data_IF_653516487081
#
_entry.id   IF_653516487081
#
_cell.length_a   1.000
_cell.length_b   1.000
_cell.length_c   1.000
_cell.angle_alpha   90.00
_cell.angle_beta   90.00
_cell.angle_gamma   90.00
#
_symmetry.space_group_name_H-M   'P 1'
#
loop_
_entity.id
_entity.type
_entity.pdbx_description
1 polymer ?
#
# COMPACT_ATOMS: atom_id res chain seq x y z
N UNK A 1 38.11 -1.96 11.26
CA UNK A 1 37.31 -2.64 9.76
C UNK A 1 36.12 -1.81 9.85
N UNK A 2 36.38 -1.02 8.57
CA UNK A 2 34.94 -0.50 7.91
C UNK A 2 33.83 -1.61 6.75
N UNK A 3 33.31 -1.59 7.06
CA UNK A 3 32.07 -1.71 6.80
C UNK A 3 32.36 -2.71 4.82
N UNK A 4 32.99 -1.95 4.09
CA UNK A 4 33.39 -2.31 2.89
C UNK A 4 34.41 -3.13 3.03
N UNK A 5 35.82 -2.81 3.89
CA UNK A 5 36.65 -4.37 4.43
C UNK A 5 36.35 -5.57 4.74
N UNK A 6 35.26 -5.38 5.88
CA UNK A 6 33.86 -6.65 6.28
C UNK A 6 33.69 -6.96 4.83
N UNK A 7 32.82 -6.26 3.95
CA UNK A 7 32.10 -6.88 3.12
C UNK A 7 32.92 -8.05 1.95
N UNK A 8 34.33 -6.95 1.60
CA UNK A 8 35.13 -7.78 1.32
C UNK A 8 35.93 -8.90 1.57
N UNK A 9 35.82 -8.86 3.01
CA UNK A 9 36.39 -9.97 3.57
C UNK A 9 35.48 -11.52 3.63
N UNK A 10 33.94 -11.11 3.53
CA UNK A 10 33.16 -12.05 3.18
C UNK A 10 33.42 -13.07 2.04
N UNK A 11 33.11 -13.93 2.40
CA UNK A 11 33.09 -14.85 1.07
C UNK A 11 32.77 -15.30 -0.12
N UNK A 12 33.03 -15.10 -1.10
CA UNK A 12 31.66 -15.31 -1.87
C UNK A 12 30.60 -15.57 -2.45
N UNK A 13 30.40 -17.02 -1.60
CA UNK A 13 29.07 -17.91 -1.61
C UNK A 13 28.22 -17.15 -0.28
N UNK A 14 28.76 -15.87 0.35
CA UNK A 14 28.31 -15.86 1.44
C UNK A 14 26.81 -15.01 1.05
N UNK A 15 25.82 -15.50 1.48
CA UNK A 15 24.42 -15.12 1.55
C UNK A 15 24.13 -13.12 1.76
N UNK A 16 24.88 -13.02 2.72
CA UNK A 16 24.78 -10.85 3.11
C UNK A 16 25.24 -10.11 1.49
N UNK A 17 26.91 -11.21 1.47
CA UNK A 17 27.34 -10.65 0.48
C UNK A 17 26.67 -10.79 -0.73
N UNK A 18 26.20 -11.76 -1.59
CA UNK A 18 25.49 -11.82 -2.25
C UNK A 18 24.29 -10.58 -2.78
N UNK A 19 23.75 -10.33 -1.54
CA UNK A 19 22.32 -9.77 -1.75
C UNK A 19 23.08 -8.08 -1.46
N UNK A 20 24.27 -7.71 -0.88
CA UNK A 20 24.75 -6.56 -0.82
C UNK A 20 25.32 -6.22 -2.53
N UNK A 21 25.97 -7.08 -3.08
CA UNK A 21 26.31 -6.88 -4.67
C UNK A 21 25.02 -6.81 -5.38
N UNK A 22 24.00 -7.57 -5.32
CA UNK A 22 22.91 -7.54 -6.37
C UNK A 22 22.40 -6.31 -5.82
N UNK A 23 22.06 -5.64 -4.40
CA UNK A 23 21.27 -4.59 -3.94
C UNK A 23 22.02 -3.08 -4.94
N UNK A 24 23.82 -3.22 -4.90
CA UNK A 24 24.52 -2.19 -5.80
C UNK A 24 24.21 -2.39 -6.71
N UNK A 25 24.67 -3.76 -7.45
CA UNK A 25 24.34 -3.63 -8.86
C UNK A 25 22.65 -3.43 -9.88
N UNK A 26 21.77 -3.30 -8.73
CA UNK A 26 20.61 -2.70 -8.98
C UNK A 26 20.40 -1.22 -8.44
N UNK A 27 21.07 -0.78 -8.29
CA UNK A 27 21.27 0.82 -7.98
C UNK A 27 21.28 1.26 -8.96
N UNK A 28 23.15 0.35 -9.32
CA UNK A 28 23.56 1.65 -10.51
C UNK A 28 23.04 1.07 -11.80
N UNK A 29 22.24 0.18 -12.10
CA UNK A 29 21.51 -0.27 -13.07
C UNK A 29 20.27 0.70 -13.35
N UNK A 30 19.48 1.08 -12.19
CA UNK A 30 18.59 2.14 -11.75
C UNK A 30 19.45 3.81 -12.31
N UNK A 31 20.60 3.66 -11.62
CA UNK A 31 20.70 5.22 -11.93
C UNK A 31 21.38 5.59 -13.63
N UNK A 32 21.84 4.50 -14.13
CA UNK A 32 22.17 4.16 -15.16
C UNK A 32 20.61 4.76 -16.45
N UNK A 33 19.64 3.96 -15.61
CA UNK A 33 18.54 4.02 -16.88
C UNK A 33 17.85 5.78 -16.65
N UNK A 34 18.32 6.47 -15.09
CA UNK A 34 17.32 7.56 -14.81
C UNK A 34 18.58 8.46 -15.63
N UNK A 35 19.92 8.43 -15.70
CA UNK A 35 20.92 9.08 -17.11
C UNK A 35 20.85 9.31 -18.01
N UNK A 36 20.08 8.14 -18.82
CA UNK A 36 19.57 7.60 -19.92
C UNK A 36 17.63 8.12 -20.47
N UNK A 37 17.30 8.85 -18.90
CA UNK A 37 16.24 9.52 -19.38
C UNK A 37 15.16 8.24 -19.88
N UNK A 38 15.43 7.02 -19.18
CA UNK A 38 14.28 5.51 -19.15
C UNK A 38 14.02 5.54 -17.81
N UNK A 39 12.57 5.49 -18.40
CA UNK A 39 11.58 5.77 -17.01
C UNK A 39 11.68 4.16 -16.31
N UNK A 40 11.63 4.82 -14.91
CA UNK A 40 12.02 3.89 -13.97
C UNK A 40 10.57 3.55 -13.20
N UNK A 41 10.34 1.88 -12.59
CA UNK A 41 9.11 1.62 -11.45
C UNK A 41 9.22 2.85 -10.20
N UNK A 42 7.96 2.95 -9.57
CA UNK A 42 8.03 2.96 -7.83
C UNK A 42 9.39 2.40 -7.27
N UNK A 43 9.11 1.03 -7.52
CA UNK A 43 9.91 0.12 -6.84
C UNK A 43 11.66 0.53 -7.32
N UNK A 44 12.10 0.59 -7.64
CA UNK A 44 13.04 1.34 -8.13
C UNK A 44 13.25 2.28 -7.89
N UNK A 45 12.43 3.26 -7.85
CA UNK A 45 12.83 4.87 -7.46
C UNK A 45 13.02 4.74 -5.77
N UNK A 46 12.50 3.62 -4.77
CA UNK A 46 11.82 3.22 -3.68
C UNK A 46 14.05 2.98 -3.30
N UNK A 47 13.89 2.13 -3.92
CA UNK A 47 15.61 1.29 -4.03
C UNK A 47 16.82 2.33 -4.43
N UNK A 48 16.63 3.10 -5.61
CA UNK A 48 17.92 4.36 -5.78
C UNK A 48 17.54 5.13 -4.63
N UNK A 49 16.12 5.92 -4.13
CA UNK A 49 16.46 6.86 -2.92
C UNK A 49 17.00 6.69 -1.78
N UNK A 50 16.32 5.42 -1.47
CA UNK A 50 17.08 4.72 -0.43
C UNK A 50 18.82 4.68 0.13
N UNK A 51 18.89 4.40 -1.58
CA UNK A 51 20.52 4.26 -1.95
C UNK A 51 21.08 5.51 -1.34
N UNK A 52 20.44 6.60 -2.45
CA UNK A 52 21.18 7.56 -2.42
C UNK A 52 20.78 8.05 -0.66
N UNK A 53 19.97 8.42 0.02
CA UNK A 53 19.93 8.88 1.64
C UNK A 53 20.93 7.95 2.22
N UNK A 54 21.57 7.24 1.89
CA UNK A 54 22.22 6.04 2.75
C UNK A 54 24.00 6.46 2.19
N UNK A 55 24.16 7.65 1.47
CA UNK A 55 25.75 7.52 0.95
C UNK A 55 25.56 8.97 0.75
N UNK A 56 26.81 10.07 0.74
CA UNK A 56 26.88 10.84 0.21
C UNK A 56 26.71 11.49 -1.23
N UNK A 57 25.77 11.77 -1.92
CA UNK A 57 25.47 12.04 -3.11
C UNK A 57 26.48 12.92 -4.34
N UNK A 58 27.14 12.57 -4.94
CA UNK A 58 27.91 13.29 -6.36
C UNK A 58 26.97 14.13 -6.96
N UNK A 59 27.72 15.06 -7.36
CA UNK A 59 27.31 16.16 -8.21
C UNK A 59 26.22 15.58 -9.04
N UNK A 60 26.32 14.69 -9.62
CA UNK A 60 25.75 14.28 -10.87
C UNK A 60 24.23 13.75 -10.52
N UNK A 61 24.04 13.13 -8.89
CA UNK A 61 23.20 12.31 -8.21
C UNK A 61 22.48 13.59 -7.89
N UNK A 62 22.58 14.63 -7.14
CA UNK A 62 22.48 15.66 -6.95
C UNK A 62 21.00 16.08 -7.64
N UNK A 63 21.23 16.10 -9.35
CA UNK A 63 20.20 16.93 -10.17
C UNK A 63 19.91 15.34 -10.27
N UNK A 64 19.32 13.94 -9.97
CA UNK A 64 18.48 13.17 -10.02
C UNK A 64 17.59 12.67 -8.49
N UNK A 65 17.55 13.80 -7.54
CA UNK A 65 17.15 13.79 -6.62
C UNK A 65 15.45 14.41 -6.79
N UNK A 66 14.93 14.97 -7.89
CA UNK A 66 13.77 15.20 -8.29
C UNK A 66 13.08 14.04 -8.39
N UNK A 67 13.51 12.85 -8.77
CA UNK A 67 13.14 11.45 -8.89
C UNK A 67 12.45 10.64 -7.69
N UNK A 68 12.94 11.53 -6.69
CA UNK A 68 12.69 11.15 -5.12
C UNK A 68 11.55 11.83 -4.64
N UNK A 69 11.25 12.80 -5.30
CA UNK A 69 9.71 13.63 -5.30
C UNK A 69 8.60 12.60 -4.15
N UNK A 70 8.29 11.57 -5.15
CA UNK A 70 7.30 10.45 -4.90
C UNK A 70 8.05 9.48 -3.46
N UNK A 71 9.11 9.16 -3.10
CA UNK A 71 9.41 8.65 -2.17
C UNK A 71 9.94 9.72 -1.26
N UNK A 72 9.92 11.14 -0.99
CA UNK A 72 10.12 11.93 0.32
C UNK A 72 8.47 11.86 0.83
N UNK A 73 7.81 12.65 -0.19
CA UNK A 73 6.43 12.35 0.34
C UNK A 73 5.76 10.82 0.40
N UNK A 74 5.91 9.70 0.17
CA UNK A 74 5.92 8.40 0.77
C UNK A 74 6.33 8.34 2.63
N UNK A 75 7.55 8.28 2.52
CA UNK A 75 8.15 8.07 3.78
C UNK A 75 7.22 9.73 4.94
N UNK A 76 7.77 10.59 4.49
CA UNK A 76 6.88 11.58 5.06
C UNK A 76 5.57 11.59 5.62
N UNK A 77 4.66 11.37 4.64
CA UNK A 77 3.10 10.88 4.87
C UNK A 77 3.36 10.25 5.78
N UNK A 78 3.72 8.48 5.85
CA UNK A 78 3.49 7.63 6.57
C UNK A 78 3.98 8.09 8.44
N UNK A 79 5.26 9.14 8.01
CA UNK A 79 5.27 9.23 9.39
C UNK A 79 4.35 10.28 9.87
N UNK A 80 3.60 11.07 9.89
CA UNK A 80 2.71 11.74 9.84
C UNK A 80 1.23 11.22 10.01
N UNK A 81 0.84 10.29 8.85
CA UNK A 81 -0.80 10.03 8.98
C UNK A 81 -1.61 10.11 10.23
N UNK A 82 -1.43 9.45 11.12
CA UNK A 82 -2.08 9.16 12.30
C UNK A 82 -2.54 10.89 12.32
N UNK A 83 -1.65 11.56 12.56
CA UNK A 83 -2.18 12.98 13.25
C UNK A 83 -1.08 14.04 12.11
N UNK A 84 -2.18 14.70 11.37
CA UNK A 84 -1.74 15.53 10.11
C UNK A 84 -1.49 17.18 11.10
N UNK A 85 -1.30 17.37 12.30
CA UNK A 85 -2.32 18.56 12.83
C UNK A 85 -1.16 18.75 13.78
N UNK A 86 -0.01 17.88 13.85
CA UNK A 86 0.82 18.41 15.10
C UNK A 86 0.44 18.04 16.36
N UNK A 87 1.76 17.91 17.30
CA UNK A 87 1.01 18.12 18.54
C UNK A 87 1.03 16.61 19.07
N UNK A 88 1.55 15.66 18.85
CA UNK A 88 1.53 14.12 19.15
C UNK A 88 3.34 14.03 19.00
N UNK A 89 4.26 13.06 20.06
CA UNK A 89 5.37 13.11 19.48
C UNK A 89 5.53 12.12 18.70
N UNK A 90 6.50 12.66 17.20
CA UNK A 90 6.63 11.50 16.37
C UNK A 90 7.83 11.00 16.22
N UNK A 91 7.76 9.77 15.94
CA UNK A 91 9.07 9.00 15.63
C UNK A 91 9.27 8.61 14.39
N UNK A 92 10.54 9.11 14.23
CA UNK A 92 11.48 8.66 12.70
C UNK A 92 12.43 7.56 12.80
N UNK A 93 12.55 6.30 11.95
CA UNK A 93 13.67 5.86 11.67
C UNK A 93 15.01 6.31 11.46
N UNK A 94 15.88 6.29 12.37
CA UNK A 94 17.57 6.69 12.38
C UNK A 94 18.08 5.99 11.30
N UNK A 95 17.97 5.77 10.46
CA UNK A 95 19.14 4.41 9.34
C UNK A 95 20.66 4.82 9.50
N UNK A 96 21.14 6.12 9.94
CA UNK A 96 22.66 6.22 9.56
C UNK A 96 22.97 5.47 11.68
N UNK A 97 22.44 6.05 12.58
CA UNK A 97 22.13 5.39 13.45
C UNK A 97 22.57 3.69 13.26
N UNK A 98 21.44 2.57 12.68
CA UNK A 98 21.30 1.63 12.64
C UNK A 98 22.57 1.04 11.99
N UNK A 99 23.07 2.01 10.79
CA UNK A 99 24.29 1.39 10.44
C UNK A 99 25.47 1.67 10.81
N UNK A 100 25.72 2.66 11.55
CA UNK A 100 26.99 3.29 12.80
C UNK A 100 26.83 1.68 13.73
N UNK A 101 25.64 1.61 13.96
CA UNK A 101 25.61 0.79 15.46
C UNK A 101 26.39 -0.99 14.44
N UNK A 102 25.52 -1.16 13.15
CA UNK A 102 26.09 -2.08 13.01
C UNK A 102 27.31 -2.20 12.45
N UNK A 103 28.08 -0.79 11.91
CA UNK A 103 29.97 -1.37 11.56
C UNK A 103 30.31 -1.34 12.88
N UNK A 104 30.26 -0.50 14.29
CA UNK A 104 30.37 -1.25 15.26
C UNK A 104 30.60 -2.33 15.96
N UNK A 105 29.66 -3.37 15.91
CA UNK A 105 29.50 -4.58 16.27
C UNK A 105 30.17 -5.70 15.28
N UNK A 106 30.11 -5.15 14.20
CA UNK A 106 30.94 -5.93 13.37
C UNK A 106 32.90 -5.85 13.11
N UNK A 107 32.67 -4.43 13.65
CA UNK A 107 34.24 -3.63 13.71
C UNK A 107 34.59 -5.24 15.18
N UNK A 108 33.96 -4.91 16.13
CA UNK A 108 34.42 -5.71 17.34
C UNK A 108 33.89 -6.72 17.67
N UNK A 109 32.76 -7.60 16.87
CA UNK A 109 32.90 -9.36 17.58
C UNK A 109 32.77 -9.77 15.79
N UNK A 110 33.37 -9.26 14.68
CA UNK A 110 33.04 -9.99 13.49
C UNK A 110 32.10 -11.04 13.19
N UNK A 111 30.84 -10.50 13.89
CA UNK A 111 29.99 -10.89 13.95
C UNK A 111 28.03 -10.25 14.29
N UNK A 112 27.12 -10.05 13.79
CA UNK A 112 25.73 -9.35 13.76
C UNK A 112 25.19 -9.86 14.19
N UNK A 113 25.09 -9.86 15.73
CA UNK A 113 24.41 -10.20 16.88
C UNK A 113 22.69 -9.74 16.68
N UNK A 114 21.68 -10.36 16.20
CA UNK A 114 20.10 -9.91 16.01
C UNK A 114 19.44 -9.45 17.28
N UNK A 115 19.91 -10.35 18.25
CA UNK A 115 19.62 -9.70 20.13
C UNK A 115 19.86 -8.60 20.35
N UNK A 116 21.44 -7.53 19.92
CA UNK A 116 21.36 -6.51 19.92
C UNK A 116 20.89 -6.03 19.44
N UNK A 117 20.79 -6.40 18.49
CA UNK A 117 20.02 -4.86 16.83
C UNK A 117 18.31 -4.54 18.17
N UNK A 118 17.73 -5.49 18.60
CA UNK A 118 16.29 -5.23 19.07
C UNK A 118 16.68 -4.33 20.21
N UNK A 119 17.66 -4.23 21.17
CA UNK A 119 17.76 -3.36 22.23
C UNK A 119 18.32 -1.76 21.56
N UNK A 120 18.33 -1.46 20.56
CA UNK A 120 19.09 -0.10 19.76
C UNK A 120 17.61 0.30 19.75
N UNK A 121 16.91 1.71 20.32
CA UNK A 121 16.30 2.56 19.71
C UNK A 121 16.82 3.20 18.39
N UNK A 122 15.74 2.51 17.66
CA UNK A 122 16.11 2.63 16.10
C UNK A 122 15.43 4.36 15.92
N UNK A 123 14.31 4.09 16.78
CA UNK A 123 13.47 5.16 16.11
C UNK A 123 13.99 6.67 17.65
N UNK A 124 14.03 7.73 16.60
CA UNK A 124 14.35 9.00 17.50
C UNK A 124 13.12 10.10 17.69
N UNK A 125 13.07 10.56 18.61
CA UNK A 125 11.67 11.86 18.63
C UNK A 125 11.89 13.05 17.51
N UNK A 126 11.04 13.10 16.82
CA UNK A 126 11.46 14.34 15.87
C UNK A 126 11.46 15.55 16.50
N UNK A 127 12.35 16.80 16.38
CA UNK A 127 12.43 17.94 16.47
C UNK A 127 11.26 18.81 16.26
N UNK A 128 10.78 19.79 17.12
CA UNK A 128 9.36 20.34 16.44
C UNK A 128 9.69 21.28 15.29
N UNK A 129 11.08 21.65 14.94
CA UNK A 129 11.17 22.32 13.74
C UNK A 129 11.17 21.44 12.51
N UNK A 130 12.22 20.37 12.75
CA UNK A 130 11.51 19.26 11.52
C UNK A 130 10.28 18.89 11.43
N UNK A 131 9.07 18.53 12.72
CA UNK A 131 7.35 18.64 12.38
C UNK A 131 7.39 19.55 11.44
N UNK A 132 7.63 20.93 11.63
CA UNK A 132 6.94 22.00 11.10
C UNK A 132 7.46 22.25 9.74
N UNK A 133 8.63 21.70 9.32
CA UNK A 133 9.17 21.47 7.85
C UNK A 133 8.45 20.69 7.20
N UNK A 134 8.22 19.00 7.63
CA UNK A 134 7.66 18.33 7.03
C UNK A 134 6.03 18.69 6.57
N UNK A 135 5.42 19.13 7.61
CA UNK A 135 4.25 19.49 7.67
C UNK A 135 3.50 20.56 6.51
N UNK A 136 4.78 21.78 6.76
CA UNK A 136 4.63 22.32 5.57
C UNK A 136 4.48 21.53 4.08
N UNK A 137 5.97 20.93 3.90
CA UNK A 137 5.98 19.99 2.51
C UNK A 137 4.96 19.35 2.43
N UNK A 138 4.12 18.80 3.43
CA UNK A 138 2.66 18.36 3.03
C UNK A 138 1.80 18.64 2.44
N UNK A 139 1.18 20.26 3.23
CA UNK A 139 0.59 20.96 3.12
C UNK A 139 0.47 21.07 1.56
N UNK A 140 2.04 21.47 1.07
CA UNK A 140 2.14 22.23 -0.24
C UNK A 140 2.33 20.91 -1.09
N UNK A 141 2.34 19.69 -1.13
CA UNK A 141 1.72 18.28 -1.73
C UNK A 141 0.59 18.47 -1.61
N UNK A 142 0.04 18.33 -0.12
CA UNK A 142 -1.68 18.49 -0.93
C UNK A 142 -2.24 19.69 -1.89
N UNK A 143 -1.79 20.92 -1.84
CA UNK A 143 -1.85 21.86 -2.49
C UNK A 143 -2.12 21.75 -4.22
N UNK A 144 -0.98 20.94 -4.41
CA UNK A 144 -0.71 20.30 -5.72
C UNK A 144 -1.48 19.53 -6.27
N UNK A 145 -1.72 18.44 -5.45
CA UNK A 145 -2.45 17.12 -5.30
C UNK A 145 -3.79 17.69 -5.89
N UNK A 146 -4.40 18.77 -4.94
CA UNK A 146 -5.81 18.99 -4.87
C UNK A 146 -5.96 19.38 -6.85
N UNK A 147 -5.14 20.12 -6.98
CA UNK A 147 -5.30 20.35 -9.08
C UNK A 147 -5.70 19.16 -9.62
N UNK A 148 -4.54 18.27 -9.47
CA UNK A 148 -4.93 17.04 -10.07
C UNK A 148 -6.39 16.63 -10.06
N UNK A 149 -6.86 16.45 -8.53
CA UNK A 149 -7.59 15.64 -8.37
C UNK A 149 -9.06 16.02 -8.96
N UNK A 150 -8.92 17.48 -9.03
CA UNK A 150 -9.81 18.03 -9.84
C UNK A 150 -9.80 18.45 -10.96
N UNK A 151 -8.42 18.11 -12.23
CA UNK A 151 -8.35 17.53 -13.28
C UNK A 151 -9.08 16.83 -14.61
N UNK A 152 -9.51 16.56 -15.21
CA UNK A 152 -10.36 16.31 -15.66
C UNK A 152 -9.46 14.56 -17.16
N UNK A 153 -8.45 15.27 -17.77
CA UNK A 153 -8.18 14.34 -18.38
C UNK A 153 -6.55 13.74 -17.68
N UNK A 154 -7.16 12.55 -17.15
CA UNK A 154 -6.51 11.39 -16.37
C UNK A 154 -5.92 10.37 -17.00
N UNK A 155 -4.69 10.20 -18.28
CA UNK A 155 -4.57 9.06 -19.06
C UNK A 155 -4.16 7.71 -18.30
N UNK A 156 -3.62 8.04 -17.09
CA UNK A 156 -3.48 6.90 -16.07
C UNK A 156 -4.86 6.43 -15.33
N UNK A 157 -5.10 5.13 -15.29
CA UNK A 157 -6.24 4.54 -14.77
C UNK A 157 -5.79 4.79 -12.96
N UNK A 158 -4.50 4.05 -12.54
CA UNK A 158 -4.58 4.03 -11.40
C UNK A 158 -4.88 5.66 -10.72
N UNK A 159 -4.17 6.73 -11.52
CA UNK A 159 -4.86 7.96 -10.92
C UNK A 159 -6.30 8.55 -10.89
N UNK A 160 -6.33 7.89 -12.44
CA UNK A 160 -8.15 8.20 -12.24
C UNK A 160 -9.08 8.03 -11.28
N UNK A 161 -8.48 6.89 -10.87
CA UNK A 161 -9.59 5.73 -9.82
C UNK A 161 -9.17 6.40 -8.35
N UNK A 162 -7.51 6.90 -8.01
CA UNK A 162 -7.40 7.55 -7.18
C UNK A 162 -8.28 8.76 -7.27
N UNK A 163 -8.35 9.40 -7.95
CA UNK A 163 -8.62 11.04 -8.04
C UNK A 163 -10.27 10.78 -7.53
N UNK A 164 -10.67 9.84 -8.15
CA UNK A 164 -12.47 9.33 -8.33
C UNK A 164 -12.38 9.11 -6.79
N UNK A 165 -12.24 8.37 -5.86
CA UNK A 165 -12.42 7.88 -5.04
C UNK A 165 -12.01 9.42 -3.69
N UNK A 166 -11.10 10.11 -4.15
CA UNK A 166 -11.36 11.03 -3.36
C UNK A 166 -11.89 11.99 -3.46
N UNK A 167 -12.56 12.26 -4.66
CA UNK A 167 -13.36 13.24 -5.06
C UNK A 167 -15.10 12.89 -4.69
N UNK A 168 -15.40 11.63 -4.48
CA UNK A 168 -16.20 11.15 -3.84
C UNK A 168 -16.42 11.16 -2.18
N UNK A 169 -15.17 11.29 -1.53
CA UNK A 169 -15.06 11.33 -0.18
C UNK A 169 -15.26 13.07 0.21
N UNK A 170 -14.04 14.05 -0.66
CA UNK A 170 -14.49 15.55 -0.22
C UNK A 170 -15.95 16.02 -0.68
N UNK A 171 -16.89 15.02 -1.67
CA UNK A 171 -18.06 15.66 -1.60
C UNK A 171 -18.87 15.38 -0.25
N UNK A 172 -18.72 13.94 0.03
CA UNK A 172 -18.92 13.32 1.48
C UNK A 172 -18.65 14.75 2.70
N UNK A 173 -17.34 14.84 2.81
CA UNK A 173 -16.64 16.19 3.39
C UNK A 173 -18.16 17.43 3.69
N UNK A 174 -18.00 17.67 2.63
CA UNK A 174 -18.26 18.98 1.95
C UNK A 174 -19.91 19.27 2.71
N UNK A 175 -20.66 17.96 2.54
CA UNK A 175 -22.08 17.93 2.61
C UNK A 175 -22.20 17.66 4.13
N UNK A 176 -21.64 17.41 4.81
CA UNK A 176 -21.29 17.07 6.23
C UNK A 176 -21.18 18.61 7.11
N UNK A 177 -20.19 19.78 6.39
CA UNK A 177 -21.08 21.16 6.43
C UNK A 177 -21.64 22.10 5.92
N UNK A 178 -22.83 21.59 4.96
CA UNK A 178 -23.30 22.35 4.36
C UNK A 178 -23.95 23.38 5.00
N UNK A 179 -24.65 22.76 6.47
CA UNK A 179 -25.66 23.76 7.44
C UNK A 179 -25.11 24.88 7.51
N UNK A 180 -23.36 24.81 7.80
CA UNK A 180 -22.73 25.76 8.58
C UNK A 180 -21.70 25.83 7.26
N UNK A 181 -21.59 27.02 6.50
CA UNK A 181 -20.86 27.24 5.51
C UNK A 181 -19.56 27.99 6.60
N UNK A 182 -19.24 28.44 7.30
CA UNK A 182 -18.58 29.27 7.91
C UNK A 182 -17.65 27.78 8.48
N UNK A 183 -18.20 26.69 8.49
CA UNK A 183 -17.02 25.59 9.00
C UNK A 183 -16.20 25.02 7.91
N UNK A 184 -16.41 25.06 6.69
CA UNK A 184 -15.57 25.15 5.80
C UNK A 184 -14.12 25.84 5.70
N UNK A 185 -14.28 27.23 6.88
CA UNK A 185 -12.80 28.00 7.06
C UNK A 185 -12.17 27.72 8.32
N UNK A 186 -12.66 26.17 9.05
CA UNK A 186 -12.39 26.15 10.61
C UNK A 186 -11.00 25.15 10.49
N UNK A 187 -10.70 25.37 10.93
CA UNK A 187 -9.22 24.62 10.65
C UNK A 187 -9.43 23.10 10.69
N UNK A 188 -10.07 22.73 11.18
CA UNK A 188 -10.72 20.85 11.45
C UNK A 188 -11.41 20.30 10.19
N UNK A 189 -12.05 21.81 9.33
CA UNK A 189 -12.19 20.50 8.12
C UNK A 189 -11.21 21.12 6.67
N UNK A 190 -10.41 22.22 7.34
CA UNK A 190 -8.97 21.90 6.49
C UNK A 190 -8.30 20.46 6.71
N UNK A 191 -8.30 20.55 7.65
CA UNK A 191 -7.11 19.03 8.05
C UNK A 191 -7.73 18.05 7.86
N UNK A 192 -9.10 17.87 7.59
CA UNK A 192 -10.20 16.70 6.98
C UNK A 192 -9.36 16.49 5.28
N UNK A 193 -9.95 18.04 4.75
CA UNK A 193 -9.63 17.84 3.36
C UNK A 193 -8.33 17.35 3.01
N UNK A 194 -7.02 18.13 3.69
CA UNK A 194 -5.83 17.29 3.43
C UNK A 194 -5.36 16.22 3.65
N UNK A 195 -6.25 15.49 4.76
CA UNK A 195 -6.14 14.36 4.97
C UNK A 195 -6.04 13.44 3.88
N UNK A 196 -7.53 13.62 2.86
CA UNK A 196 -8.11 13.26 1.98
C UNK A 196 -7.48 13.02 0.82
N UNK A 197 -6.94 14.51 0.61
CA UNK A 197 -6.08 14.36 -0.24
C UNK A 197 -4.32 13.52 -0.50
N UNK A 198 -4.19 13.59 0.71
CA UNK A 198 -2.72 13.35 0.65
C UNK A 198 -2.53 11.73 0.65
N UNK A 199 -4.04 10.84 1.38
CA UNK A 199 -4.23 9.61 1.26
C UNK A 199 -4.38 9.46 -0.59
N UNK A 200 -4.77 10.62 -0.67
CA UNK A 200 -5.38 9.94 -2.64
C UNK A 200 -3.81 9.71 -3.53
N UNK A 201 -2.94 10.92 -3.15
CA UNK A 201 -1.54 10.74 -3.66
C UNK A 201 -1.13 9.01 -2.71
N UNK A 202 -0.92 8.88 -1.82
CA UNK A 202 -0.54 7.73 -0.92
C UNK A 202 -1.32 6.65 -1.47
N UNK A 203 -2.36 6.06 -2.11
CA UNK A 203 -2.93 5.15 -2.67
C UNK A 203 -2.73 5.34 -4.14
N UNK A 204 -2.29 6.00 -4.35
CA UNK A 204 -2.32 6.51 -6.10
C UNK A 204 -0.74 5.36 -6.33
N UNK A 205 0.42 5.75 -5.41
CA UNK A 205 1.62 5.70 -5.20
C UNK A 205 1.61 3.93 -4.60
N UNK A 206 0.48 3.60 -3.68
CA UNK A 206 0.76 2.03 -3.11
C UNK A 206 -0.03 1.08 -4.76
N UNK A 207 -0.95 1.48 -5.01
CA UNK A 207 -1.25 1.20 -6.04
C UNK A 207 -0.69 1.15 -7.06
N UNK A 208 0.17 2.18 -7.41
CA UNK A 208 1.55 1.80 -8.81
C UNK A 208 2.46 0.88 -8.41
N UNK A 209 2.71 0.66 -7.16
CA UNK A 209 3.92 -0.17 -6.57
C UNK A 209 3.30 -1.32 -7.06
N UNK A 210 2.53 -2.00 -6.51
CA UNK A 210 1.60 -3.34 -6.48
C UNK A 210 1.58 -3.65 -8.29
N UNK A 211 1.17 -2.69 -8.92
CA UNK A 211 0.76 -3.11 -10.42
C UNK A 211 2.18 -2.76 -11.26
N UNK A 212 3.46 -2.32 -11.06
CA UNK A 212 4.82 -2.54 -11.72
C UNK A 212 5.01 -3.44 -10.72
N UNK A 213 5.49 -4.14 -9.71
CA UNK A 213 5.79 -5.21 -8.75
C UNK A 213 5.38 -6.56 -9.49
N UNK A 214 3.93 -7.00 -9.84
CA UNK A 214 3.43 -7.96 -9.92
C UNK A 214 3.12 -8.15 -11.02
N UNK A 215 3.03 -9.41 -12.35
CA UNK A 215 2.79 -9.53 -13.15
C UNK A 215 1.51 -9.95 -13.47
N UNK A 216 0.62 -9.79 -14.63
CA UNK A 216 -0.89 -9.47 -14.65
C UNK A 216 -1.35 -11.13 -14.38
N UNK A 217 -0.37 -12.32 -15.10
CA UNK A 217 -0.86 -13.35 -14.25
C UNK A 217 -0.96 -13.71 -12.58
N UNK A 218 -0.14 -12.64 -11.78
CA UNK A 218 -0.35 -12.80 -10.41
C UNK A 218 -1.79 -12.10 -9.90
N UNK A 219 -1.50 -11.16 -10.65
CA UNK A 219 -3.62 -10.16 -10.50
C UNK A 219 -4.45 -10.74 -11.42
N UNK A 220 -4.16 -11.91 -11.61
CA UNK A 220 -5.25 -12.75 -12.30
C UNK A 220 -5.57 -14.23 -11.47
N UNK A 221 -6.33 -13.77 -10.46
CA UNK A 221 -7.16 -15.02 -9.76
C UNK A 221 -7.75 -15.92 -10.35
N UNK A 222 -7.50 -17.17 -10.17
CA UNK A 222 -8.45 -18.62 -10.65
C UNK A 222 -9.33 -19.29 -9.31
N UNK A 223 -10.27 -19.17 -9.90
CA UNK A 223 -11.23 -20.09 -8.88
C UNK A 223 -12.12 -20.91 -9.83
N UNK A 224 -12.26 -22.14 -9.84
CA UNK A 224 -12.97 -23.39 -10.48
C UNK A 224 -13.07 -23.37 -11.49
N UNK A 225 -11.63 -23.13 -12.28
CA UNK A 225 -11.12 -22.19 -13.94
C UNK A 225 -12.14 -21.42 -14.57
N UNK A 226 -12.34 -20.16 -13.12
CA UNK A 226 -12.92 -19.23 -14.03
C UNK A 226 -11.39 -17.94 -13.08
N UNK A 227 -11.49 -17.05 -14.27
CA UNK A 227 -10.34 -15.78 -13.85
C UNK A 227 -11.07 -14.64 -13.27
N UNK A 228 -10.62 -14.25 -12.20
CA UNK A 228 -11.33 -13.44 -11.78
C UNK A 228 -10.04 -11.93 -11.86
N UNK A 229 -10.07 -10.96 -12.50
CA UNK A 229 -8.60 -9.60 -12.21
C UNK A 229 -8.78 -8.92 -11.45
N UNK A 230 -7.55 -8.49 -10.61
CA UNK A 230 -7.56 -7.43 -9.74
C UNK A 230 -6.65 -6.41 -10.66
N UNK A 231 -7.65 -5.47 -10.86
CA UNK A 231 -6.85 -4.22 -11.70
C UNK A 231 -7.24 -2.99 -11.13
N UNK A 232 -6.86 -1.70 -11.28
CA UNK A 232 -6.06 -0.42 -11.05
C UNK A 232 -7.36 -0.10 -10.22
N UNK A 233 -8.74 -0.31 -10.53
CA UNK A 233 -9.76 -0.10 -9.61
C UNK A 233 -10.08 -0.72 -8.58
N UNK A 234 -9.85 -2.19 -8.80
CA UNK A 234 -10.58 -2.72 -7.54
C UNK A 234 -8.83 -2.76 -6.45
N UNK A 235 -7.33 -2.45 -6.49
CA UNK A 235 -6.28 -1.94 -5.83
C UNK A 235 -7.18 -0.61 -4.98
N UNK A 236 -6.97 0.31 -5.74
CA UNK A 236 -7.24 1.80 -5.02
C UNK A 236 -8.59 1.41 -4.49
N UNK A 237 -10.22 1.16 -4.89
CA UNK A 237 -11.06 0.89 -3.66
C UNK A 237 -11.10 0.10 -2.97
N UNK A 238 -10.10 -1.04 -2.73
CA UNK A 238 -10.31 -1.61 -1.64
C UNK A 238 -9.32 -0.96 -0.38
N UNK A 239 -8.06 -0.60 -1.08
CA UNK A 239 -7.19 0.30 -0.29
C UNK A 239 -8.04 1.49 0.15
N UNK A 240 -8.90 2.50 0.09
CA UNK A 240 -8.92 3.39 -0.41
C UNK A 240 -10.24 3.51 1.26
N UNK A 241 -11.19 1.86 0.89
CA UNK A 241 -11.91 2.07 1.59
C UNK A 241 -12.10 1.02 3.44
N UNK A 242 -11.01 0.23 2.76
CA UNK A 242 -11.08 -1.02 3.67
C UNK A 242 -9.67 -1.39 4.59
N UNK A 243 -8.61 -0.54 3.90
CA UNK A 243 -7.75 -0.14 4.93
C UNK A 243 -6.89 0.99 5.54
N UNK A 244 -7.67 1.70 5.37
CA UNK A 244 -7.43 3.24 6.64
C UNK A 244 -8.26 3.53 7.43
N UNK A 245 -8.24 2.51 8.51
CA UNK A 245 -9.09 2.68 9.99
C UNK A 245 -8.40 4.40 10.75
N UNK A 246 -7.52 4.20 10.42
CA UNK A 246 -7.01 5.74 11.16
C UNK A 246 -7.27 7.02 10.57
N UNK A 247 -7.13 6.36 9.25
CA UNK A 247 -7.43 8.13 8.77
C UNK A 247 -9.40 8.08 8.85
N UNK A 248 -10.10 7.50 8.57
CA UNK A 248 -11.60 7.41 8.65
C UNK A 248 -12.52 7.83 10.04
N UNK A 249 -11.72 8.32 10.94
CA UNK A 249 -12.50 8.17 12.05
C UNK A 249 -13.89 8.97 12.21
N UNK A 250 -13.96 9.79 11.03
CA UNK A 250 -16.23 9.72 11.21
C UNK A 250 -16.66 8.62 10.62
N UNK A 251 -16.41 7.22 10.07
CA UNK A 251 -17.27 6.52 10.13
C UNK A 251 -17.06 5.28 11.12
N UNK A 252 -17.95 5.62 11.94
CA UNK A 252 -18.21 4.61 13.03
C UNK A 252 -18.51 3.53 12.77
N UNK A 253 -18.79 2.96 11.41
CA UNK A 253 -19.86 1.96 11.17
C UNK A 253 -18.51 1.18 10.06
N UNK A 254 -17.85 1.17 9.80
CA UNK A 254 -16.83 0.49 9.08
C UNK A 254 -16.08 -0.50 9.62
N UNK A 255 -15.62 -1.42 8.68
CA UNK A 255 -14.44 -2.31 9.46
C UNK A 255 -13.23 -2.22 8.77
N UNK A 256 -12.24 -2.95 9.30
CA UNK A 256 -10.88 -2.68 8.52
C UNK A 256 -10.40 -4.19 8.74
N UNK A 257 -9.54 -4.34 7.84
CA UNK A 257 -8.66 -5.59 7.66
C UNK A 257 -7.62 -5.30 8.59
N UNK A 258 -7.57 -6.57 9.15
CA UNK A 258 -6.58 -6.55 10.31
C UNK A 258 -5.28 -6.77 9.94
N UNK A 259 -4.07 -6.97 10.79
CA UNK A 259 -2.50 -6.78 9.99
C UNK A 259 -2.26 -7.80 9.23
N UNK A 260 -3.06 -9.19 8.94
CA UNK A 260 -2.66 -10.07 8.28
C UNK A 260 -2.92 -9.81 7.05
N UNK A 261 -4.05 -9.25 6.36
CA UNK A 261 -3.63 -8.86 5.11
C UNK A 261 -3.30 -7.72 4.63
N UNK A 262 -2.29 -7.40 4.22
CA UNK A 262 -1.41 -6.53 3.52
C UNK A 262 -1.65 -5.87 2.07
N UNK A 263 -2.03 -4.88 2.27
CA UNK A 263 -2.56 -4.24 1.09
C UNK A 263 -1.52 -4.66 -0.06
N UNK A 264 -0.45 -4.26 0.41
CA UNK A 264 0.31 -4.66 -1.21
C UNK A 264 0.71 -6.43 -1.65
N UNK A 265 0.30 -7.45 -0.93
CA UNK A 265 0.35 -8.66 -1.00
C UNK A 265 -1.28 -9.39 -1.07
N UNK A 266 -2.57 -8.28 -0.98
CA UNK A 266 -4.06 -8.73 -0.95
C UNK A 266 -4.06 -9.63 -2.10
N UNK A 267 -3.69 -9.75 -3.50
CA UNK A 267 -4.18 -10.64 -4.49
C UNK A 267 -3.33 -12.36 -4.12
N UNK A 268 -1.96 -12.32 -3.78
CA UNK A 268 -1.15 -13.25 -3.06
C UNK A 268 -2.22 -13.92 -1.99
N UNK A 269 -2.65 -13.21 -1.24
CA UNK A 269 -3.93 -13.90 0.43
C UNK A 269 -4.96 -14.14 -0.81
N UNK A 270 -6.12 -13.82 -1.15
CA UNK A 270 -6.51 -14.13 -2.39
C UNK A 270 -6.62 -15.46 -3.00
N UNK A 271 -5.46 -15.32 -3.57
CA UNK A 271 -5.03 -16.34 -4.49
C UNK A 271 -5.12 -17.18 -3.80
N UNK A 272 -4.63 -17.95 -2.26
CA UNK A 272 -3.96 -18.61 -1.82
C UNK A 272 -6.02 -19.44 -0.75
N UNK A 273 -6.51 -18.03 -1.07
CA UNK A 273 -7.60 -18.23 -0.65
C UNK A 273 -8.54 -19.09 -1.33
N UNK A 274 -8.67 -18.53 -2.98
CA UNK A 274 -9.64 -19.25 -3.76
C UNK A 274 -8.82 -20.37 -4.28
N UNK A 275 -7.42 -20.98 -4.22
CA UNK A 275 -7.16 -22.10 -4.13
C UNK A 275 -7.76 -23.16 -3.16
N UNK A 276 -7.88 -22.81 -1.71
CA UNK A 276 -8.70 -23.52 -1.19
C UNK A 276 -9.95 -23.49 -1.63
N UNK A 277 -10.70 -22.57 -2.40
CA UNK A 277 -12.31 -22.65 -2.23
C UNK A 277 -12.11 -23.92 -3.52
N UNK A 278 -11.23 -24.07 -4.34
CA UNK A 278 -11.23 -24.77 -5.73
C UNK A 278 -10.70 -26.06 -5.29
N UNK A 279 -10.71 -26.41 -4.06
CA UNK A 279 -10.00 -28.04 -3.73
C UNK A 279 -11.14 -28.61 -2.78
N UNK A 280 -11.89 -27.51 -1.95
CA UNK A 280 -13.01 -28.17 -1.18
C UNK A 280 -14.27 -28.21 -1.66
N UNK A 281 -14.27 -27.35 -2.84
CA UNK A 281 -16.24 -27.01 -3.00
C UNK A 281 -16.14 -27.66 -4.85
N UNK A 282 -17.04 -28.29 -4.71
CA UNK A 282 -17.81 -27.91 -5.75
C UNK A 282 -18.20 -27.46 -7.16
N UNK A 283 -18.12 -26.49 -7.95
CA UNK A 283 -18.32 -25.10 -8.46
C UNK A 283 -19.73 -25.71 -9.06
N UNK A 284 -20.27 -26.33 -9.05
CA UNK A 284 -21.89 -26.45 -9.45
C UNK A 284 -22.40 -25.59 -8.57
N UNK A 285 -23.38 -24.86 -9.48
CA UNK A 285 -24.30 -23.74 -8.44
C UNK A 285 -23.80 -22.32 -7.72
N UNK A 286 -22.47 -22.51 -7.64
CA UNK A 286 -21.93 -21.62 -7.01
C UNK A 286 -21.88 -20.15 -7.52
N UNK A 287 -22.47 -19.09 -7.26
CA UNK A 287 -22.51 -17.93 -7.79
C UNK A 287 -20.74 -17.44 -7.35
N UNK A 288 -20.23 -16.74 -8.06
CA UNK A 288 -18.57 -16.05 -8.06
C UNK A 288 -19.34 -14.13 -7.52
N UNK A 289 -20.41 -13.60 -7.62
CA UNK A 289 -20.56 -12.64 -7.49
C UNK A 289 -20.55 -11.87 -6.19
N UNK A 290 -20.84 -12.66 -5.66
CA UNK A 290 -20.19 -12.85 -3.93
C UNK A 290 -19.61 -13.86 -3.42
N UNK A 291 -18.39 -14.05 -2.64
CA UNK A 291 -17.82 -15.08 -1.94
C UNK A 291 -17.76 -14.94 -0.02
N UNK A 292 -17.78 -15.57 0.24
CA UNK A 292 -17.49 -15.42 1.90
C UNK A 292 -16.54 -16.52 2.09
N UNK A 293 -15.93 -16.03 3.07
CA UNK A 293 -14.59 -17.24 3.73
C UNK A 293 -14.66 -16.65 5.27
N UNK A 294 -14.55 -17.32 6.32
CA UNK A 294 -13.76 -17.03 7.74
C UNK A 294 -12.13 -17.36 8.08
N UNK A 295 -11.44 -16.08 7.84
CA UNK A 295 -10.05 -16.25 8.29
C UNK A 295 -9.85 -15.57 9.84
N UNK A 296 -9.10 -16.76 10.66
CA UNK A 296 -9.06 -16.72 12.22
C UNK A 296 -9.92 -15.82 12.60
N UNK A 297 -11.04 -16.17 12.76
CA UNK A 297 -12.25 -15.96 13.52
C UNK A 297 -12.91 -14.93 12.77
N UNK A 298 -12.35 -14.00 11.84
CA UNK A 298 -13.07 -12.75 11.25
C UNK A 298 -13.37 -13.60 9.47
N UNK A 299 -14.52 -12.77 9.75
CA UNK A 299 -15.55 -13.03 8.38
C UNK A 299 -15.03 -12.20 7.33
N UNK A 300 -14.95 -12.07 6.21
CA UNK A 300 -14.94 -11.81 4.67
C UNK A 300 -15.49 -11.90 3.91
N UNK A 301 -16.15 -10.55 3.04
CA UNK A 301 -16.97 -10.61 1.85
C UNK A 301 -16.00 -10.17 0.70
N UNK A 302 -15.90 -10.99 -0.03
CA UNK A 302 -15.89 -10.58 -1.63
C UNK A 302 -16.82 -10.58 -2.46
N UNK A 303 -16.73 -9.00 -2.94
CA UNK A 303 -17.63 -8.95 -4.38
C UNK A 303 -16.87 -9.46 -5.53
N UNK A 304 -17.35 -9.56 -6.49
CA UNK A 304 -17.03 -9.55 -8.30
C UNK A 304 -17.94 -8.93 -9.28
N UNK A 305 -17.72 -8.78 -10.08
CA UNK A 305 -18.82 -8.82 -11.54
C UNK A 305 -18.36 -8.89 -12.49
N UNK A 306 -19.07 -9.03 -13.62
CA UNK A 306 -19.07 -9.21 -15.16
C UNK A 306 -18.24 -7.83 -15.46
N UNK A 307 -17.38 -7.70 -15.95
CA UNK A 307 -17.27 -6.29 -16.95
C UNK A 307 -16.82 -6.62 -18.08
N UNK A 308 -17.39 -5.15 -19.10
CA UNK A 308 -16.62 -5.04 -20.61
C UNK A 308 -15.68 -4.52 -20.82
N UNK A 309 -14.46 -5.01 -21.76
CA UNK A 309 -13.54 -3.90 -22.11
C UNK A 309 -13.43 -3.85 -23.46
N UNK A 310 -13.40 -2.57 -24.15
CA UNK A 310 -13.23 -2.75 -25.84
C UNK A 310 -11.86 -3.33 -26.11
N UNK A 311 -11.15 -4.09 -26.60
CA UNK A 311 -10.16 -4.52 -27.11
C UNK A 311 -10.23 -4.27 -28.55
N UNK A 312 -9.25 -3.44 -29.03
CA UNK A 312 -8.85 -2.97 -30.48
C UNK A 312 -8.74 -4.22 -31.55
N UNK A 313 -8.87 -4.20 -32.36
CA UNK A 313 -9.50 -5.57 -33.01
C UNK A 313 -9.94 -6.86 -33.04
N UNK A 314 -10.71 -7.10 -31.26
CA UNK A 314 -11.39 -7.67 -30.96
C UNK A 314 -12.76 -7.63 -30.73
N UNK A 315 -12.84 -6.45 -30.55
CA UNK A 315 -14.84 -5.86 -30.13
C UNK A 315 -14.75 -5.87 -28.12
N UNK A 316 -16.13 -5.99 -27.86
CA UNK A 316 -16.75 -6.25 -26.40
C UNK A 316 -16.09 -7.47 -25.72
N UNK A 317 -15.03 -7.38 -24.81
CA UNK A 317 -14.63 -8.36 -24.01
C UNK A 317 -15.16 -8.46 -22.75
N UNK A 318 -16.23 -9.43 -22.31
CA UNK A 318 -16.56 -9.73 -20.72
C UNK A 318 -15.19 -10.50 -20.39
N UNK A 319 -15.15 -9.90 -19.05
CA UNK A 319 -14.14 -10.04 -17.70
C UNK A 319 -14.70 -10.12 -16.67
N UNK A 320 -14.51 -10.70 -15.64
CA UNK A 320 -14.93 -11.09 -14.09
C UNK A 320 -13.52 -10.21 -13.48
N UNK A 321 -14.27 -8.95 -12.84
CA UNK A 321 -13.19 -7.95 -12.21
C UNK A 321 -13.41 -8.58 -10.45
N UNK A 322 -12.68 -8.66 -9.78
CA UNK A 322 -12.57 -8.34 -8.24
C UNK A 322 -13.25 -6.61 -7.91
N UNK A 323 -14.15 -6.30 -7.55
CA UNK A 323 -14.78 -5.08 -6.67
C UNK A 323 -14.32 -4.39 -5.76
N UNK A 324 -14.72 -5.34 -4.48
CA UNK A 324 -14.45 -4.98 -3.33
C UNK A 324 -14.36 -6.69 -2.46
N UNK A 325 -13.03 -6.05 -1.36
CA UNK A 325 -13.36 -7.27 -0.06
C UNK A 325 -12.83 -6.33 0.92
N UNK A 326 -14.02 -7.07 2.14
CA UNK A 326 -13.73 -5.93 3.57
C UNK A 326 -13.82 -7.57 4.16
N UNK A 327 -13.38 -7.43 5.91
CA UNK A 327 -14.36 -7.68 6.28
C UNK A 327 -15.35 -7.31 6.99
N UNK A 328 -16.72 -8.52 7.37
CA UNK A 328 -17.68 -8.11 7.58
C UNK A 328 -18.09 -7.82 9.33
N UNK A 329 -18.94 -7.12 9.66
CA UNK A 329 -19.19 -7.05 11.06
C UNK A 329 -19.83 -7.85 11.44
N UNK A 330 -19.78 -8.13 13.17
CA UNK A 330 -20.91 -9.38 13.40
C UNK A 330 -22.13 -9.53 13.17
N UNK A 331 -22.69 -8.22 13.34
CA UNK A 331 -24.27 -7.65 12.63
C UNK A 331 -24.67 -8.21 11.35
N UNK A 332 -23.55 -7.65 10.49
CA UNK A 332 -23.57 -8.33 9.27
C UNK A 332 -23.40 -9.52 8.91
N UNK A 333 -22.65 -10.35 9.69
CA UNK A 333 -22.24 -11.45 9.83
C UNK A 333 -23.51 -12.68 10.42
N UNK A 334 -24.57 -11.98 11.12
CA UNK A 334 -26.08 -12.13 11.84
C UNK A 334 -27.07 -12.27 10.74
N UNK A 335 -26.99 -11.80 10.01
CA UNK A 335 -27.91 -11.26 9.21
C UNK A 335 -27.74 -11.94 7.46
N UNK A 336 -26.19 -12.32 7.58
CA UNK A 336 -25.67 -13.65 5.99
C UNK A 336 -26.22 -14.85 7.07
N UNK A 337 -26.04 -14.99 7.78
CA UNK A 337 -25.87 -16.58 8.30
C UNK A 337 -27.44 -16.98 8.54
N UNK A 338 -28.58 -15.83 8.95
CA UNK A 338 -29.66 -15.89 8.64
C UNK A 338 -30.39 -16.16 7.20
N UNK A 339 -29.56 -16.47 6.46
CA UNK A 339 -29.89 -16.57 4.79
C UNK A 339 -29.18 -17.74 4.07
N UNK A 340 -28.90 -18.47 5.47
CA UNK A 340 -29.06 -20.31 5.33
C UNK A 340 -27.55 -20.18 4.61
N UNK A 341 -26.59 -19.58 4.84
CA UNK A 341 -25.37 -20.17 4.19
C UNK A 341 -24.66 -21.53 5.02
N UNK A 342 -24.23 -22.17 4.42
CA UNK A 342 -23.60 -23.66 5.27
C UNK A 342 -21.98 -23.16 5.29
N UNK A 343 -21.63 -23.36 6.59
CA UNK A 343 -20.45 -23.26 6.88
C UNK A 343 -19.84 -24.51 6.68
N UNK A 344 -18.48 -24.38 5.93
CA UNK A 344 -17.35 -25.62 5.60
C UNK A 344 -16.42 -25.06 6.59
N UNK A 345 -15.93 -25.87 7.77
CA UNK A 345 -14.74 -25.76 8.33
C UNK A 345 -13.82 -26.09 7.45
N UNK A 346 -12.83 -25.63 6.97
CA UNK A 346 -11.66 -26.43 6.39
C UNK A 346 -10.10 -26.91 7.15
N UNK A 347 -10.26 -26.08 8.11
CA UNK A 347 -9.01 -25.74 9.83
C UNK A 347 -9.26 -24.96 10.68
N UNK A 348 -8.01 -24.82 11.65
CA UNK A 348 -8.70 -24.05 12.43
C UNK A 348 -9.17 -22.50 12.84
N UNK A 349 -8.29 -22.05 11.02
CA UNK A 349 -8.20 -20.28 10.94
C UNK A 349 -9.23 -20.70 9.34
N UNK A 350 -9.66 -21.29 9.25
CA UNK A 350 -10.07 -21.49 7.59
C UNK A 350 -11.50 -21.72 7.86
N UNK A 351 -12.33 -21.16 7.25
CA UNK A 351 -14.20 -21.34 6.61
C UNK A 351 -14.49 -20.98 5.85
N UNK A 352 -14.97 -22.13 4.49
CA UNK A 352 -16.15 -21.06 3.75
C UNK A 352 -17.09 -21.43 4.01
N UNK A 353 -17.71 -20.30 3.44
CA UNK A 353 -19.46 -20.36 2.97
C UNK A 353 -20.03 -20.69 2.10
N UNK A 354 -21.01 -21.28 1.22
CA UNK A 354 -21.40 -21.40 0.05
C UNK A 354 -23.01 -20.47 0.18
N UNK A 355 -23.29 -19.80 -0.65
CA UNK A 355 -24.40 -19.34 -1.09
C UNK A 355 -25.41 -20.26 -1.27
N UNK A 356 -26.64 -20.56 -0.91
CA UNK A 356 -27.70 -21.68 -1.92
C UNK A 356 -28.13 -20.96 -2.69
N UNK A 357 -28.55 -21.64 -3.46
CA UNK A 357 -28.71 -21.27 -5.33
C UNK A 357 -30.10 -20.62 -5.10
#
# INVERSE_FOLDING_TARGET
MDFDTYVNGLSSNDPLKIKLVESEARYENIKTKLLQNISISFDETKVFCTELLNKVPSSDELKLCHHCEDYTFWNTYLTYFRNLAGGIEYKKFDSNKLKKTLENQLATTGTIDATSLSKIPMLYVVDPVEVEKDLNYLYNVADQWKTIIYSNNQNNKVLEASCKEARDQLKLLEKSVRNFPFDKGKFLYKRKERGIILRAKYIYLLAKDVLETYSLQDLTLSIFGKEIVVNEYSIVHIVSRHFAAAAHQHFVDKTYHNEEVHPKKMHLFLKKIFDIYSKHINPNGMSLDKIMFKFKGQLYIIYTSIQQIHLRGVGLHKYRRLNTMFPASEEKKKLEMANGYNEIVVDKDMSIYLVPV
#
